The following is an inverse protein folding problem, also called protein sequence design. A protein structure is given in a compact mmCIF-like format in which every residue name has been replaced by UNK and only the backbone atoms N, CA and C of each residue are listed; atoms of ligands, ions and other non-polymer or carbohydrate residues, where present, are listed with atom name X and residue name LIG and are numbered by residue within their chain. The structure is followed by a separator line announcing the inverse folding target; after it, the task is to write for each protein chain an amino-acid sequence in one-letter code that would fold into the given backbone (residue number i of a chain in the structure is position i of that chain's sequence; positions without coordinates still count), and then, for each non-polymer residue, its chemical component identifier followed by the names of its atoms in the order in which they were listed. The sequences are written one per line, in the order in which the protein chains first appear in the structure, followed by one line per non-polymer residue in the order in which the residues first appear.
data_IF_554913007805
#
_entry.id   IF_554913007805
#
_cell.length_a   1.000
_cell.length_b   1.000
_cell.length_c   1.000
_cell.angle_alpha   90.00
_cell.angle_beta   90.00
_cell.angle_gamma   90.00
#
_symmetry.space_group_name_H-M   'P 1'
#
loop_
_entity.id
_entity.type
_entity.pdbx_description
1 polymer ?
#
# COMPACT_ATOMS: atom_id res chain seq x y z
N UNK A 1 10.29 13.28 -0.61
CA UNK A 1 10.62 11.43 -1.15
C UNK A 1 11.98 10.98 -0.72
N UNK A 2 12.87 11.59 -1.11
CA UNK A 2 14.47 10.86 -0.29
C UNK A 2 14.49 10.84 1.00
N UNK A 3 14.05 11.96 1.50
CA UNK A 3 13.87 12.16 3.20
C UNK A 3 13.37 10.72 3.36
N UNK A 4 12.67 10.71 3.23
CA UNK A 4 11.39 9.65 3.91
C UNK A 4 12.66 8.01 3.71
N UNK A 5 13.11 7.85 2.66
CA UNK A 5 13.65 6.91 2.48
C UNK A 5 15.14 6.18 2.86
N UNK A 6 15.31 7.35 3.40
CA UNK A 6 16.76 7.09 4.22
C UNK A 6 16.44 6.85 5.53
N UNK A 7 15.25 7.40 6.62
CA UNK A 7 14.76 6.76 8.02
C UNK A 7 13.94 5.83 7.63
N UNK A 8 13.17 5.03 6.43
CA UNK A 8 12.80 4.08 6.45
C UNK A 8 13.94 2.85 6.21
N UNK A 9 14.83 3.19 5.40
CA UNK A 9 16.12 2.22 5.58
C UNK A 9 16.55 2.25 6.71
N UNK A 10 16.90 3.12 7.52
CA UNK A 10 17.56 3.30 9.12
C UNK A 10 16.50 2.27 10.12
N UNK A 11 15.33 2.42 9.92
CA UNK A 11 14.09 1.28 10.47
C UNK A 11 14.37 -0.03 10.00
N UNK A 12 14.68 -0.45 8.95
CA UNK A 12 15.14 -1.53 8.72
C UNK A 12 16.40 -2.41 8.92
N UNK A 13 17.39 -1.50 8.96
CA UNK A 13 18.58 -1.90 9.00
C UNK A 13 18.28 -2.11 10.82
N UNK A 14 17.74 -1.65 11.69
CA UNK A 14 17.40 -1.51 13.09
C UNK A 14 16.99 -2.96 13.49
N UNK A 15 16.48 -3.44 12.43
CA UNK A 15 15.50 -4.89 12.69
C UNK A 15 14.04 -4.33 12.82
N UNK A 16 13.06 -3.20 12.44
CA UNK A 16 12.37 -2.94 12.58
C UNK A 16 11.52 -4.09 10.93
N UNK A 17 10.77 -5.05 11.12
CA UNK A 17 9.87 -5.39 10.03
C UNK A 17 8.53 -4.43 9.49
N UNK A 18 8.37 -4.15 8.08
CA UNK A 18 7.22 -3.36 7.79
C UNK A 18 5.94 -3.43 8.62
N UNK A 19 5.47 -4.82 9.40
CA UNK A 19 4.40 -4.84 10.16
C UNK A 19 4.60 -4.01 11.85
N UNK A 20 5.84 -4.22 12.11
CA UNK A 20 5.86 -3.47 13.20
C UNK A 20 6.14 -2.00 13.59
N UNK A 21 6.60 -1.80 11.80
CA UNK A 21 7.34 -0.53 11.83
C UNK A 21 5.97 0.44 11.39
N UNK A 22 4.99 -0.16 10.85
CA UNK A 22 3.71 0.11 10.54
C UNK A 22 2.72 0.21 11.87
N UNK A 23 2.90 -0.54 12.59
CA UNK A 23 2.09 -0.27 14.28
C UNK A 23 2.84 0.66 14.70
N UNK A 24 3.87 1.18 15.04
CA UNK A 24 4.63 2.04 15.25
C UNK A 24 4.52 3.51 14.98
N UNK A 25 4.20 3.65 13.84
CA UNK A 25 3.90 4.65 13.52
C UNK A 25 2.52 5.08 13.46
N UNK A 26 1.44 3.91 13.49
CA UNK A 26 0.01 4.34 14.02
C UNK A 26 -0.02 4.88 15.32
N UNK A 27 0.86 4.78 16.15
CA UNK A 27 0.82 5.44 17.39
C UNK A 27 0.97 7.31 17.41
N UNK A 28 0.14 7.95 17.71
CA UNK A 28 -0.41 9.30 17.96
C UNK A 28 1.34 10.07 18.91
N UNK A 29 2.10 10.33 17.88
CA UNK A 29 3.00 11.27 18.28
C UNK A 29 4.56 10.54 18.13
N UNK A 30 4.73 9.70 17.53
CA UNK A 30 5.89 9.16 16.82
C UNK A 30 6.46 9.88 15.86
N UNK A 31 7.21 9.83 16.17
CA UNK A 31 8.23 10.69 14.45
C UNK A 31 9.41 9.51 14.21
N UNK A 32 9.59 9.19 12.77
CA UNK A 32 10.61 8.81 12.22
C UNK A 32 11.37 8.39 12.85
N UNK A 33 12.61 9.80 13.17
CA UNK A 33 13.41 9.99 13.17
C UNK A 33 13.73 9.43 15.21
N UNK A 34 12.62 9.34 15.69
CA UNK A 34 12.91 9.10 17.21
C UNK A 34 12.18 7.92 17.38
N UNK A 35 12.17 6.85 16.48
CA UNK A 35 11.88 5.30 16.75
C UNK A 35 11.90 4.45 17.78
N UNK A 36 11.36 3.79 18.84
CA UNK A 36 11.69 3.12 19.97
C UNK A 36 12.87 2.48 19.47
N UNK A 37 13.63 1.27 20.34
CA UNK A 37 13.87 -0.15 20.54
C UNK A 37 12.66 -1.10 19.62
N UNK A 38 13.35 -1.82 18.64
CA UNK A 38 12.23 -2.54 18.16
C UNK A 38 12.38 -3.70 19.05
N UNK A 39 10.67 -4.20 19.24
CA UNK A 39 10.39 -5.20 20.17
C UNK A 39 11.32 -6.26 19.48
N UNK A 40 11.59 -6.89 20.72
CA UNK A 40 12.12 -8.54 20.43
C UNK A 40 11.07 -9.26 20.21
N UNK A 41 10.74 -9.98 19.54
CA UNK A 41 10.11 -10.56 18.80
C UNK A 41 10.68 -11.89 19.21
N UNK A 42 10.66 -12.90 20.14
CA UNK A 42 11.56 -14.23 20.61
C UNK A 42 10.72 -14.95 19.73
N UNK A 43 10.77 -14.97 18.32
CA UNK A 43 10.20 -15.74 17.39
C UNK A 43 11.38 -16.36 16.34
N UNK A 44 12.62 -16.27 17.44
CA UNK A 44 14.28 -16.82 16.51
C UNK A 44 14.28 -18.13 17.28
N UNK A 45 13.22 -19.01 17.59
CA UNK A 45 13.57 -20.55 17.44
C UNK A 45 13.16 -21.17 16.41
N UNK A 46 14.00 -20.78 15.07
CA UNK A 46 14.43 -21.86 14.19
C UNK A 46 15.12 -23.25 14.49
N UNK A 47 14.50 -24.47 14.98
CA UNK A 47 16.34 -25.06 14.93
C UNK A 47 16.63 -25.73 13.87
N UNK A 48 17.76 -25.72 13.20
CA UNK A 48 18.55 -26.05 12.93
C UNK A 48 18.49 -27.57 12.86
N UNK A 49 17.37 -28.15 11.83
CA UNK A 49 16.78 -29.34 12.38
C UNK A 49 15.96 -29.85 10.64
N UNK A 50 16.70 -30.74 9.59
CA UNK A 50 16.47 -31.57 8.51
C UNK A 50 15.49 -31.40 8.01
N UNK A 51 15.06 -30.85 6.89
CA UNK A 51 14.25 -31.34 5.66
C UNK A 51 13.95 -32.67 6.35
N UNK A 52 12.50 -32.58 6.84
CA UNK A 52 11.85 -33.42 6.77
C UNK A 52 10.65 -33.43 5.46
N UNK A 53 10.75 -33.75 4.54
CA UNK A 53 9.34 -33.71 3.46
C UNK A 53 8.59 -33.98 4.18
N UNK A 54 7.26 -33.00 4.66
CA UNK A 54 6.13 -33.61 5.10
C UNK A 54 5.42 -34.14 4.33
N UNK A 55 5.05 -35.44 3.91
CA UNK A 55 3.85 -35.76 2.93
C UNK A 55 2.33 -35.26 3.95
N UNK A 56 2.05 -34.06 3.19
CA UNK A 56 0.88 -33.68 3.96
C UNK A 56 0.00 -33.87 2.35
N UNK A 57 -0.75 -34.56 1.76
CA UNK A 57 -1.85 -34.40 0.96
C UNK A 57 -3.25 -34.24 2.09
N UNK A 58 -3.89 -32.13 1.43
CA UNK A 58 -5.06 -33.19 1.60
C UNK A 58 -5.28 -32.14 -0.13
N UNK A 59 -5.91 -32.53 -0.67
CA UNK A 59 -6.86 -32.82 -1.44
C UNK A 59 -6.99 -31.17 -2.32
N UNK A 60 -6.40 -30.06 -2.02
CA UNK A 60 -6.17 -29.06 -3.09
C UNK A 60 -4.78 -29.17 -4.26
N UNK A 61 -5.62 -29.42 -5.62
CA UNK A 61 -4.43 -29.76 -7.15
C UNK A 61 -4.13 -29.22 -6.73
N UNK A 62 -2.37 -29.09 -6.54
CA UNK A 62 -1.40 -28.37 -6.94
C UNK A 62 -1.76 -27.86 -8.01
N UNK A 63 -1.52 -26.36 -7.95
CA UNK A 63 -1.52 -25.99 -9.31
C UNK A 63 -0.76 -26.49 -10.55
N UNK A 64 -2.26 -26.30 -11.68
CA UNK A 64 -0.84 -26.76 -13.09
C UNK A 64 0.13 -26.08 -13.07
N UNK A 65 1.39 -26.32 -13.21
CA UNK A 65 2.57 -25.95 -13.32
C UNK A 65 2.33 -25.44 -15.14
N UNK A 66 2.29 -24.27 -14.98
CA UNK A 66 2.42 -23.56 -16.39
C UNK A 66 4.00 -22.69 -16.57
N UNK A 67 4.73 -22.35 -17.65
CA UNK A 67 5.67 -21.14 -17.86
C UNK A 67 5.21 -20.29 -17.69
N UNK A 68 3.88 -19.36 -17.65
CA UNK A 68 3.34 -17.68 -17.30
C UNK A 68 3.03 -17.73 -15.67
N UNK A 69 2.63 -19.15 -15.08
CA UNK A 69 2.82 -18.96 -13.89
C UNK A 69 4.07 -19.14 -12.91
N UNK A 70 5.43 -19.86 -13.68
CA UNK A 70 6.85 -19.79 -13.39
C UNK A 70 7.14 -18.07 -13.15
N UNK A 71 7.14 -17.69 -14.44
CA UNK A 71 7.44 -16.49 -14.72
C UNK A 71 6.69 -15.22 -13.75
N UNK A 72 5.38 -15.69 -13.55
CA UNK A 72 4.47 -14.35 -12.29
C UNK A 72 5.33 -14.70 -11.14
N UNK A 73 5.77 -16.00 -10.84
CA UNK A 73 6.25 -16.53 -9.58
C UNK A 73 8.07 -15.74 -9.35
N UNK A 74 8.24 -15.75 -10.06
CA UNK A 74 9.84 -15.30 -10.25
C UNK A 74 9.46 -13.82 -9.80
N UNK A 75 9.16 -13.34 -10.93
CA UNK A 75 8.87 -11.67 -10.66
C UNK A 75 8.30 -11.16 -9.12
N UNK A 76 7.19 -12.16 -8.76
CA UNK A 76 6.83 -11.42 -7.45
C UNK A 76 7.58 -12.12 -6.51
N UNK A 77 8.45 -13.23 -6.51
CA UNK A 77 9.65 -13.39 -5.65
C UNK A 77 10.59 -12.15 -5.71
N UNK A 78 11.14 -11.69 -6.44
CA UNK A 78 11.92 -10.59 -6.87
C UNK A 78 11.61 -9.50 -6.23
N UNK A 79 10.49 -9.26 -6.27
CA UNK A 79 9.82 -7.93 -5.76
C UNK A 79 9.68 -8.03 -4.31
N UNK A 80 9.02 -9.12 -3.87
CA UNK A 80 8.74 -8.94 -2.42
C UNK A 80 10.59 -8.93 -1.47
N UNK A 81 10.97 -9.97 -2.35
CA UNK A 81 13.08 -9.58 -1.61
C UNK A 81 13.51 -8.69 -2.05
N UNK A 82 13.55 -7.45 -2.91
CA UNK A 82 14.34 -6.29 -3.25
C UNK A 82 15.37 -7.00 -4.09
N UNK A 83 15.34 -8.08 -4.56
CA UNK A 83 16.50 -8.63 -5.20
C UNK A 83 16.27 -8.27 -6.54
N UNK A 84 18.50 -8.06 -6.78
CA UNK A 84 18.67 -7.71 -8.31
C UNK A 84 18.08 -8.33 -9.23
N UNK A 85 17.76 -7.82 -10.56
CA UNK A 85 17.14 -8.72 -11.46
C UNK A 85 18.41 -9.85 -12.62
N UNK A 86 18.98 -8.99 -12.19
CA UNK A 86 20.36 -9.57 -12.37
C UNK A 86 20.54 -11.03 -11.90
N UNK A 87 19.87 -11.03 -10.66
CA UNK A 87 19.64 -12.78 -9.87
C UNK A 87 19.34 -13.98 -10.65
N UNK A 88 18.79 -13.32 -11.79
CA UNK A 88 17.53 -14.29 -13.25
C UNK A 88 18.78 -14.58 -13.94
N UNK A 89 19.81 -13.89 -14.14
CA UNK A 89 20.74 -14.45 -14.97
C UNK A 89 22.07 -14.91 -14.50
N UNK A 90 21.56 -15.42 -13.08
CA UNK A 90 22.77 -16.30 -11.92
C UNK A 90 22.45 -17.71 -13.07
N UNK A 91 23.48 -18.36 -13.29
CA UNK A 91 23.07 -19.44 -14.08
C UNK A 91 23.16 -20.57 -13.03
N UNK A 92 23.63 -20.67 -11.99
CA UNK A 92 22.67 -21.80 -10.81
C UNK A 92 21.31 -21.30 -10.40
N UNK A 93 20.90 -20.31 -10.47
CA UNK A 93 19.59 -20.16 -10.21
C UNK A 93 18.67 -20.80 -11.88
N UNK A 94 18.98 -20.30 -12.78
CA UNK A 94 18.84 -21.28 -14.43
C UNK A 94 18.94 -22.84 -13.99
N UNK A 95 19.86 -23.20 -13.39
CA UNK A 95 20.57 -24.58 -13.49
C UNK A 95 19.64 -25.55 -12.24
N UNK A 96 18.88 -24.34 -11.07
CA UNK A 96 18.14 -24.92 -10.16
C UNK A 96 16.75 -25.14 -10.95
N UNK A 97 16.17 -23.97 -11.62
CA UNK A 97 15.12 -24.14 -12.30
C UNK A 97 14.79 -25.41 -13.65
N UNK A 98 15.73 -25.84 -14.21
CA UNK A 98 15.80 -26.40 -15.06
C UNK A 98 16.07 -27.85 -14.30
N UNK A 99 17.04 -27.89 -13.39
CA UNK A 99 16.85 -29.09 -12.22
C UNK A 99 15.32 -29.39 -11.65
N UNK A 100 14.69 -28.98 -11.19
CA UNK A 100 13.41 -28.61 -10.97
C UNK A 100 12.27 -29.27 -11.71
N UNK A 101 12.23 -28.58 -13.02
CA UNK A 101 11.58 -29.02 -14.29
C UNK A 101 12.12 -29.44 -15.77
N UNK A 102 12.79 -30.77 -15.56
CA UNK A 102 13.92 -31.10 -16.90
C UNK A 102 13.07 -31.19 -17.95
N UNK A 103 11.31 -31.61 -18.16
CA UNK A 103 10.74 -32.32 -19.12
C UNK A 103 9.59 -30.98 -19.73
N UNK A 104 9.57 -29.61 -18.92
CA UNK A 104 8.80 -29.03 -19.18
C UNK A 104 8.91 -27.35 -19.13
N UNK A 105 10.45 -27.45 -19.51
CA UNK A 105 10.99 -26.16 -19.34
C UNK A 105 12.52 -26.13 -20.16
N UNK A 106 12.52 -24.82 -21.45
CA UNK A 106 13.60 -24.75 -21.60
C UNK A 106 14.23 -23.69 -21.28
N UNK A 107 15.73 -23.63 -21.52
CA UNK A 107 16.49 -22.07 -20.88
C UNK A 107 15.82 -20.75 -21.79
N UNK A 108 15.05 -21.01 -23.38
CA UNK A 108 14.78 -19.89 -24.06
C UNK A 108 13.00 -19.48 -23.13
N UNK A 109 12.46 -20.33 -22.35
CA UNK A 109 11.31 -20.20 -21.41
C UNK A 109 11.35 -19.17 -19.96
N UNK A 110 12.99 -19.20 -19.75
CA UNK A 110 13.70 -18.11 -18.81
C UNK A 110 13.66 -16.70 -19.03
N UNK A 111 12.47 -16.07 -18.31
CA UNK A 111 12.41 -14.63 -19.16
C UNK A 111 13.89 -13.91 -18.23
N UNK A 112 14.97 -13.74 -19.64
CA UNK A 112 15.97 -13.21 -19.67
C UNK A 112 15.65 -11.98 -19.35
N UNK A 113 17.00 -10.89 -18.44
CA UNK A 113 16.93 -9.53 -18.22
C UNK A 113 16.29 -8.26 -19.07
N UNK A 114 16.10 -8.85 -20.35
CA UNK A 114 15.41 -7.68 -21.17
C UNK A 114 13.77 -7.90 -21.08
N UNK A 115 13.53 -9.20 -21.04
CA UNK A 115 11.71 -9.74 -20.98
C UNK A 115 11.83 -9.49 -19.21
N UNK A 116 12.50 -9.70 -18.35
CA UNK A 116 11.78 -9.40 -16.96
C UNK A 116 11.40 -7.92 -16.49
N UNK A 117 12.91 -7.07 -17.55
CA UNK A 117 12.59 -5.55 -17.36
C UNK A 117 11.66 -4.93 -17.56
N UNK A 118 10.91 -5.69 -19.07
CA UNK A 118 9.78 -5.44 -19.86
C UNK A 118 8.44 -5.48 -18.96
N UNK A 119 8.55 -6.79 -18.21
CA UNK A 119 7.43 -7.20 -17.38
C UNK A 119 7.31 -6.39 -15.92
N UNK A 120 8.38 -5.85 -15.47
CA UNK A 120 8.67 -5.13 -14.37
C UNK A 120 8.15 -4.19 -14.55
N UNK A 121 8.44 -3.22 -15.31
CA UNK A 121 8.23 -1.88 -16.07
C UNK A 121 6.95 -1.75 -16.11
N UNK A 122 6.27 -2.89 -17.21
CA UNK A 122 4.77 -2.93 -17.35
C UNK A 122 4.03 -3.66 -16.07
N UNK A 123 4.05 -4.09 -15.14
CA UNK A 123 3.64 -4.04 -13.80
C UNK A 123 3.75 -2.74 -13.09
N UNK A 124 4.41 -1.99 -12.66
CA UNK A 124 4.43 -0.98 -12.12
C UNK A 124 3.83 0.01 -13.11
N UNK A 125 3.64 -0.08 -14.45
CA UNK A 125 2.95 0.83 -14.82
C UNK A 125 1.27 0.98 -14.75
N UNK A 126 0.90 -0.82 -14.20
CA UNK A 126 -0.20 -0.82 -14.24
C UNK A 126 -0.69 -0.83 -12.69
N UNK A 127 0.29 -1.19 -11.82
CA UNK A 127 0.34 -0.31 -10.70
C UNK A 127 -0.02 1.09 -10.30
N UNK A 128 0.43 2.01 -10.86
CA UNK A 128 0.83 3.33 -10.63
C UNK A 128 -0.45 3.78 -11.46
N UNK A 129 -0.87 2.85 -12.58
CA UNK A 129 -2.42 3.96 -13.22
C UNK A 129 -3.42 3.57 -12.20
N UNK A 130 -3.32 2.28 -11.36
CA UNK A 130 -4.63 2.45 -10.67
C UNK A 130 -4.54 3.06 -9.35
N UNK A 131 -3.55 3.01 -8.78
CA UNK A 131 -2.56 3.99 -7.65
C UNK A 131 -3.25 5.26 -7.82
N UNK A 132 -2.95 5.99 -9.26
CA UNK A 132 -3.67 7.32 -9.40
C UNK A 132 -5.15 7.40 -9.77
N UNK A 133 -5.95 5.96 -10.37
CA UNK A 133 -7.46 6.27 -10.05
C UNK A 133 -7.55 6.66 -8.96
N UNK A 134 -7.20 5.53 -8.00
CA UNK A 134 -7.40 5.46 -6.29
C UNK A 134 -7.49 7.35 -5.62
N UNK A 135 -6.37 7.48 -5.95
CA UNK A 135 -6.36 8.84 -5.64
C UNK A 135 -7.22 10.26 -6.06
N UNK A 136 -7.75 9.68 -7.72
CA UNK A 136 -8.06 10.58 -8.15
C UNK A 136 -9.63 10.79 -7.98
N UNK A 137 -10.18 9.74 -7.36
CA UNK A 137 -11.14 9.23 -6.72
C UNK A 137 -11.51 9.42 -4.84
N UNK A 138 -10.33 9.34 -4.66
CA UNK A 138 -10.17 10.39 -3.04
C UNK A 138 -10.25 11.26 -2.90
N UNK A 139 -9.33 12.48 -4.10
CA UNK A 139 -9.34 14.24 -4.03
C UNK A 139 -10.99 14.25 -4.30
N UNK A 140 -11.49 13.60 -5.36
CA UNK A 140 -12.69 14.06 -5.63
C UNK A 140 -13.93 13.87 -4.48
N UNK A 141 -13.61 13.03 -3.59
CA UNK A 141 -14.93 12.75 -2.96
C UNK A 141 -14.43 13.69 -1.44
N UNK A 142 -13.20 14.07 -1.38
CA UNK A 142 -12.59 15.27 -0.37
C UNK A 142 -13.17 16.88 -0.79
N UNK A 143 -13.22 16.80 -2.36
CA UNK A 143 -13.74 18.35 -2.92
C UNK A 143 -15.12 18.26 -2.29
N UNK A 144 -15.75 16.79 -2.92
CA UNK A 144 -17.32 17.09 -2.58
C UNK A 144 -17.40 17.32 -1.33
N UNK A 145 -16.78 16.57 -0.10
CA UNK A 145 -17.32 17.21 0.92
C UNK A 145 -17.50 18.64 1.55
N UNK A 146 -16.04 19.10 1.31
CA UNK A 146 -15.78 20.31 1.69
C UNK A 146 -16.47 21.18 1.17
N UNK A 147 -17.33 21.01 -0.54
CA UNK A 147 -18.32 22.10 -0.72
C UNK A 147 -19.61 21.81 -0.17
N UNK A 148 -19.79 20.63 0.27
CA UNK A 148 -21.14 20.15 0.86
C UNK A 148 -21.15 20.86 2.54
N UNK A 149 -20.04 21.32 2.69
CA UNK A 149 -19.75 21.66 4.13
C UNK A 149 -19.65 23.10 3.98
N UNK A 150 -19.38 23.84 3.13
CA UNK A 150 -19.18 25.18 2.42
C UNK A 150 -20.94 25.70 2.53
N UNK A 151 -21.46 25.03 1.37
CA UNK A 151 -23.01 24.81 1.27
C UNK A 151 -23.78 25.08 2.92
N UNK A 152 -24.00 23.89 3.29
CA UNK A 152 -24.21 23.59 4.94
C UNK A 152 -24.11 25.14 5.18
N UNK A 153 -22.76 25.79 5.63
CA UNK A 153 -21.99 26.84 6.24
C UNK A 153 -22.90 27.62 5.90
N UNK A 154 -22.94 28.37 4.11
CA UNK A 154 -23.69 29.49 3.60
C UNK A 154 -25.13 29.27 3.74
N UNK A 155 -26.06 28.13 3.89
CA UNK A 155 -27.06 27.90 4.31
C UNK A 155 -28.04 28.24 5.35
N UNK A 156 -27.01 27.89 6.65
CA UNK A 156 -27.01 28.17 7.86
C UNK A 156 -26.97 29.80 8.32
N UNK A 157 -25.90 30.35 7.61
CA UNK A 157 -26.06 31.63 8.00
C UNK A 157 -27.20 32.47 7.15
N UNK A 158 -27.06 32.42 6.37
CA UNK A 158 -28.76 32.59 5.47
C UNK A 158 -30.03 32.81 6.24
N UNK A 159 -29.81 31.59 6.67
CA UNK A 159 -31.09 31.15 7.36
C UNK A 159 -31.45 32.23 8.95
N UNK A 160 -29.70 32.19 9.39
CA UNK A 160 -29.52 33.11 10.87
C UNK A 160 -30.04 34.49 10.31
N UNK A 161 -28.72 35.37 9.09
CA UNK A 161 -29.77 36.46 9.21
C UNK A 161 -31.09 36.96 8.64
N UNK A 162 -32.08 36.12 7.78
CA UNK A 162 -33.58 35.77 7.63
C UNK A 162 -34.04 36.01 9.41
N UNK A 163 -33.64 35.40 10.20
CA UNK A 163 -34.43 35.18 10.92
C UNK A 163 -33.80 36.69 12.33
N UNK A 164 -32.64 36.82 12.03
CA UNK A 164 -32.24 38.51 12.75
C UNK A 164 -32.94 39.81 12.09
N UNK A 165 -32.78 39.58 10.57
CA UNK A 165 -33.63 40.56 9.99
C UNK A 165 -35.06 40.66 10.27
N UNK A 166 -35.73 39.87 10.39
CA UNK A 166 -37.55 39.64 11.23
C UNK A 166 -37.43 39.98 12.56
N UNK A 167 -36.95 39.92 13.21
CA UNK A 167 -36.33 40.48 14.46
C UNK A 167 -36.52 41.82 14.48
N UNK A 168 -35.61 42.40 14.21
CA UNK A 168 -35.25 43.72 13.89
C UNK A 168 -36.40 44.63 13.41
N UNK A 169 -37.26 44.30 12.02
CA UNK A 169 -38.74 44.68 11.69
C UNK A 169 -39.88 44.59 12.68
N UNK A 170 -39.20 42.91 13.12
CA UNK A 170 -40.49 43.20 14.51
C UNK A 170 -40.67 44.19 15.76
N UNK A 171 -39.10 44.17 15.81
CA UNK A 171 -39.12 45.10 17.35
C UNK A 171 -39.08 46.60 16.63
N UNK A 172 -39.16 47.32 15.17
CA UNK A 172 -39.28 48.74 14.83
C UNK A 172 -40.44 48.36 14.84
N UNK A 173 -41.37 47.53 14.48
CA UNK A 173 -43.60 47.75 14.28
C UNK A 173 -44.10 47.65 15.37
N UNK A 174 -43.50 47.38 16.53
CA UNK A 174 -44.01 46.98 17.74
C UNK A 174 -43.23 48.83 18.60
N UNK A 175 -42.30 49.50 18.31
CA UNK A 175 -42.37 50.87 18.15
C UNK A 175 -42.91 51.50 17.54
N UNK A 176 -43.55 51.76 16.70
CA UNK A 176 -44.21 52.52 15.47
C UNK A 176 -46.08 52.53 16.73
N UNK A 177 -45.83 51.31 16.94
CA UNK A 177 -47.52 51.02 17.57
C UNK A 177 -47.56 51.74 19.27
N UNK A 178 -46.57 51.92 19.68
CA UNK A 178 -46.58 52.50 20.72
C UNK A 178 -46.11 54.00 21.60
N UNK A 179 -46.34 54.65 20.16
CA UNK A 179 -46.10 56.16 20.27
C UNK A 179 -47.84 56.57 20.28
N UNK A 180 -48.18 57.25 21.59
CA UNK A 180 -49.78 58.03 21.72
C UNK A 180 -49.61 59.23 20.75
#
# INVERSE_FOLDING_TARGET
WVFMVKFTKSAFMSGYMFKTLKHVLTQLGVKLDALPPPPLDHSDHLPLGIIQLQKSRPGASLPLFTIDRLKDHIVRYLVANDLAINMIKSQELCNLILYCCPWDITNSDIPHCTKTCKLILSTFVTMFTALKAKLFVCVSSLLLSVISDIDMCGLHRWQWARYHSLLIFGQATALIHTSP
#
